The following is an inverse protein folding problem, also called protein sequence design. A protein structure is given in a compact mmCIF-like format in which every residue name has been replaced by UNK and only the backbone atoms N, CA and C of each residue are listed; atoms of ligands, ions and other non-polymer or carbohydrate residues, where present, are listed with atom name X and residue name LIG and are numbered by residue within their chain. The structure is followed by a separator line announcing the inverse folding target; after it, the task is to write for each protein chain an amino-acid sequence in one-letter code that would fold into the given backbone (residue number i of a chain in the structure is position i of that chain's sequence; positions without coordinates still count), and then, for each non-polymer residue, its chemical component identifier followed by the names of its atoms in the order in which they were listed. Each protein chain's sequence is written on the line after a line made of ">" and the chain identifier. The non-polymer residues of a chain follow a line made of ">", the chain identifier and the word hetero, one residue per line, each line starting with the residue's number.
data_IF_164744758917
#
_entry.id   IF_164744758917
#
_cell.length_a   1.000
_cell.length_b   1.000
_cell.length_c   1.000
_cell.angle_alpha   90.00
_cell.angle_beta   90.00
_cell.angle_gamma   90.00
#
_symmetry.space_group_name_H-M   'P 1'
#
loop_
_entity.id
_entity.type
_entity.pdbx_description
1 polymer ?
#
# COMPACT_ATOMS: atom_id res chain seq x y z
N UNK A 1 -3.57 28.47 5.24
CA UNK A 1 -2.36 27.78 4.77
C UNK A 1 -2.97 26.27 4.20
N UNK A 2 -1.84 25.68 3.56
CA UNK A 2 -2.32 24.70 2.35
C UNK A 2 -0.80 23.98 2.74
N UNK A 3 -1.23 22.42 3.34
CA UNK A 3 0.08 21.83 3.68
C UNK A 3 0.23 20.57 3.00
N UNK A 4 1.51 20.48 2.11
CA UNK A 4 1.44 19.51 1.02
C UNK A 4 3.07 18.56 1.20
N UNK A 5 2.75 17.36 1.15
CA UNK A 5 3.92 16.02 0.91
C UNK A 5 3.45 15.36 0.29
N UNK A 6 4.58 14.59 -0.63
CA UNK A 6 4.67 13.51 -1.00
C UNK A 6 5.27 12.60 -0.56
N UNK A 7 5.51 12.25 0.66
CA UNK A 7 5.66 11.19 1.60
C UNK A 7 4.36 10.88 2.44
N UNK A 8 3.85 9.50 2.43
CA UNK A 8 3.20 8.73 3.00
C UNK A 8 3.32 8.71 4.56
N UNK A 9 4.49 8.93 4.79
CA UNK A 9 4.70 8.53 6.12
C UNK A 9 4.81 10.17 6.40
N UNK A 10 4.80 11.03 5.96
CA UNK A 10 5.01 12.53 6.58
C UNK A 10 3.14 13.05 6.61
N UNK A 11 2.33 12.67 6.03
CA UNK A 11 1.41 12.83 5.64
C UNK A 11 0.10 12.08 7.08
N UNK A 12 0.90 10.88 7.65
CA UNK A 12 0.64 9.92 8.43
C UNK A 12 0.92 10.65 9.99
N UNK A 13 1.90 11.01 9.81
CA UNK A 13 2.36 11.69 10.94
C UNK A 13 1.79 13.33 11.30
N UNK A 14 1.53 13.95 10.43
CA UNK A 14 0.38 15.15 10.26
C UNK A 14 -0.61 15.01 10.92
N UNK A 15 -1.47 13.83 9.95
CA UNK A 15 -3.12 13.23 10.78
C UNK A 15 -2.56 13.25 12.06
N UNK A 16 -1.52 12.38 12.64
CA UNK A 16 -1.69 11.94 14.14
C UNK A 16 -1.53 13.18 15.15
N UNK A 17 -0.62 14.20 14.23
CA UNK A 17 -0.84 15.79 15.18
C UNK A 17 -2.22 16.19 15.27
N UNK A 18 -2.96 16.01 14.74
CA UNK A 18 -4.38 16.65 14.21
C UNK A 18 -3.87 17.48 13.14
N UNK A 19 -3.28 17.35 12.53
CA UNK A 19 -3.27 18.36 11.21
C UNK A 19 -3.88 17.65 9.80
N UNK A 20 -5.41 17.33 10.24
CA UNK A 20 -6.66 16.86 9.38
C UNK A 20 -6.65 15.83 9.03
N UNK A 21 -6.99 15.58 8.23
CA UNK A 21 -7.42 13.70 7.12
C UNK A 21 -6.42 13.67 5.88
N UNK A 22 -6.46 12.62 5.39
CA UNK A 22 -5.71 12.23 4.52
C UNK A 22 -6.61 10.89 3.92
N UNK A 23 -6.23 10.88 2.61
CA UNK A 23 -6.02 9.79 1.39
C UNK A 23 -5.35 9.00 1.25
N UNK A 24 -4.99 7.35 1.62
CA UNK A 24 -4.07 7.07 1.42
C UNK A 24 -4.06 5.65 0.93
N UNK A 25 -2.99 4.57 -0.09
CA UNK A 25 -3.42 3.70 -0.43
C UNK A 25 -3.45 2.52 0.54
N UNK A 26 -4.24 1.45 0.55
CA UNK A 26 -4.29 0.35 1.16
C UNK A 26 -3.27 -0.19 1.70
N UNK A 27 -1.90 -0.32 1.24
CA UNK A 27 -0.70 -0.31 2.02
C UNK A 27 0.00 0.46 2.69
N UNK A 28 -0.04 1.78 2.79
CA UNK A 28 -0.17 2.38 3.92
C UNK A 28 -0.69 2.58 4.46
N UNK A 29 -2.35 2.01 4.68
CA UNK A 29 -3.12 1.75 5.79
C UNK A 29 -3.10 0.92 6.55
N UNK A 30 -2.26 -0.40 5.87
CA UNK A 30 -1.77 -1.52 6.07
C UNK A 30 -0.89 -1.50 7.11
N UNK A 31 0.63 -0.39 6.81
CA UNK A 31 1.45 -0.36 7.33
C UNK A 31 1.34 0.66 8.83
N UNK A 32 0.48 1.70 9.10
CA UNK A 32 -0.26 2.75 9.57
C UNK A 32 -1.19 1.96 10.78
N UNK A 33 -1.71 0.76 10.47
CA UNK A 33 -2.61 -0.22 11.44
C UNK A 33 -2.18 -0.05 12.49
N UNK A 34 -3.37 0.53 13.59
CA UNK A 34 -2.92 0.51 15.05
C UNK A 34 -1.61 1.53 15.51
N UNK A 35 -1.21 2.33 14.43
CA UNK A 35 -0.92 3.33 14.70
C UNK A 35 -1.54 4.55 15.40
N UNK A 36 -1.70 5.92 16.53
CA UNK A 36 -2.94 6.40 17.00
C UNK A 36 -3.33 7.29 15.96
N UNK A 37 -3.39 6.87 14.87
CA UNK A 37 -4.79 7.34 13.90
C UNK A 37 -5.89 6.21 13.44
N UNK A 38 -6.92 6.76 13.26
CA UNK A 38 -8.19 6.06 12.39
C UNK A 38 -8.22 6.20 11.27
N UNK A 39 -8.05 4.84 10.68
CA UNK A 39 -8.52 4.37 9.46
C UNK A 39 -9.90 3.82 9.33
N UNK A 40 -10.41 4.78 7.99
CA UNK A 40 -11.71 4.71 8.01
C UNK A 40 -11.53 4.10 6.37
N UNK A 41 -12.35 3.18 5.97
CA UNK A 41 -12.78 2.52 4.28
C UNK A 41 -13.00 3.16 3.52
N UNK A 42 -13.05 3.52 2.35
CA UNK A 42 -14.55 4.38 1.54
C UNK A 42 -15.78 3.21 1.80
N UNK A 43 -17.05 4.29 1.36
CA UNK A 43 -18.13 3.18 1.57
C UNK A 43 -18.14 2.49 -0.23
N UNK A 44 -17.24 2.66 -1.43
CA UNK A 44 -17.41 2.31 -2.43
C UNK A 44 -15.91 1.65 -2.37
N UNK A 45 -15.34 -0.05 -3.14
CA UNK A 45 -14.49 0.09 -3.20
C UNK A 45 -13.60 0.28 -4.52
N UNK A 46 -12.53 1.06 -4.40
CA UNK A 46 -11.68 1.37 -5.18
C UNK A 46 -10.09 0.95 -5.60
N UNK A 47 -10.51 -0.08 -6.91
CA UNK A 47 -9.85 -0.89 -7.01
C UNK A 47 -8.18 -0.75 -7.10
N UNK A 48 -7.29 -0.93 -6.16
CA UNK A 48 -5.67 -0.83 -6.23
C UNK A 48 -5.06 -2.08 -7.23
N UNK A 49 -3.61 -1.56 -8.02
CA UNK A 49 -2.80 -2.93 -8.27
C UNK A 49 -1.89 -2.20 -8.28
N UNK A 50 -0.83 -3.41 -7.98
CA UNK A 50 0.38 -3.35 -7.99
C UNK A 50 0.94 -4.46 -8.93
N UNK A 51 2.09 -3.53 -9.82
CA UNK A 51 2.50 -4.42 -10.68
C UNK A 51 4.06 -4.70 -10.76
N UNK A 52 4.85 -5.52 -10.93
CA UNK A 52 6.34 -5.80 -10.98
C UNK A 52 6.39 -6.07 -12.78
N UNK A 53 7.32 -4.96 -12.86
CA UNK A 53 7.88 -4.42 -14.33
C UNK A 53 9.22 -5.12 -14.60
N UNK A 54 9.44 -5.98 -15.68
CA UNK A 54 10.56 -6.05 -16.22
C UNK A 54 10.71 -6.09 -17.88
N UNK A 55 11.72 -5.56 -18.39
CA UNK A 55 12.19 -5.84 -19.58
C UNK A 55 12.22 -6.83 -20.05
N UNK A 56 11.56 -6.17 -21.80
CA UNK A 56 11.33 -7.42 -22.43
C UNK A 56 12.36 -7.95 -23.55
N UNK A 57 13.37 -7.06 -23.60
CA UNK A 57 14.26 -7.61 -24.19
C UNK A 57 15.70 -8.26 -23.76
N UNK A 58 15.35 -8.25 -22.52
CA UNK A 58 17.11 -8.91 -21.70
C UNK A 58 16.66 -10.03 -21.04
N UNK A 59 17.00 -10.69 -21.18
CA UNK A 59 16.82 -12.13 -20.45
C UNK A 59 17.00 -11.96 -19.18
N UNK A 60 15.85 -12.28 -18.49
CA UNK A 60 16.41 -12.37 -16.96
C UNK A 60 17.66 -12.95 -16.41
N UNK A 61 18.59 -12.86 -15.44
CA UNK A 61 19.08 -13.66 -14.82
C UNK A 61 18.46 -14.31 -13.79
N UNK A 62 18.97 -15.85 -13.44
CA UNK A 62 18.25 -16.63 -11.98
C UNK A 62 17.93 -16.16 -10.85
N UNK A 63 18.69 -15.18 -10.24
CA UNK A 63 18.45 -14.34 -9.03
C UNK A 63 17.03 -13.62 -9.51
N UNK A 64 16.98 -12.64 -10.42
CA UNK A 64 15.55 -12.09 -10.89
C UNK A 64 14.05 -12.86 -10.89
N UNK A 65 14.40 -14.22 -11.21
CA UNK A 65 13.32 -15.06 -11.36
C UNK A 65 13.08 -15.48 -9.97
N UNK A 66 14.06 -15.81 -9.50
CA UNK A 66 13.73 -16.25 -8.09
C UNK A 66 13.03 -15.15 -7.30
N UNK A 67 13.69 -14.40 -7.20
CA UNK A 67 13.40 -12.81 -6.44
C UNK A 67 12.07 -12.74 -7.02
N UNK A 68 11.63 -12.99 -8.07
CA UNK A 68 10.33 -12.31 -8.70
C UNK A 68 9.34 -13.55 -8.54
N UNK A 69 9.54 -14.80 -8.03
CA UNK A 69 8.90 -15.89 -7.58
C UNK A 69 8.70 -15.30 -6.08
N UNK A 70 9.61 -15.15 -5.17
CA UNK A 70 9.58 -14.67 -3.92
C UNK A 70 8.67 -13.05 -3.83
N UNK A 71 9.16 -12.38 -4.66
CA UNK A 71 8.19 -11.42 -4.45
C UNK A 71 6.45 -11.45 -4.57
N UNK A 72 6.27 -12.40 -5.86
CA UNK A 72 4.90 -12.62 -6.06
C UNK A 72 3.94 -12.99 -4.93
N UNK A 73 4.76 -14.17 -4.30
CA UNK A 73 4.18 -15.38 -3.33
C UNK A 73 4.15 -13.90 -2.03
N UNK A 74 5.22 -13.20 -1.57
CA UNK A 74 5.36 -12.30 -0.60
C UNK A 74 4.04 -11.56 -0.91
N UNK A 75 4.07 -10.63 -2.04
CA UNK A 75 2.39 -9.71 -2.64
C UNK A 75 1.06 -10.47 -2.25
N UNK A 76 0.78 -11.68 -2.52
CA UNK A 76 0.12 -12.51 -2.13
C UNK A 76 -0.64 -12.23 -0.63
N UNK A 77 -0.01 -12.54 0.22
CA UNK A 77 0.11 -12.87 1.78
C UNK A 77 -0.18 -11.78 2.02
N UNK A 78 0.84 -10.34 1.65
CA UNK A 78 0.32 -8.62 1.89
C UNK A 78 -1.34 -8.73 1.17
N UNK A 79 -1.49 -8.90 0.14
CA UNK A 79 -2.70 -8.98 0.09
C UNK A 79 -4.21 -9.67 1.28
N UNK A 80 -4.06 -10.45 1.11
CA UNK A 80 -4.84 -11.49 2.23
C UNK A 80 -4.77 -10.24 3.39
N UNK A 81 -4.28 -9.57 3.94
CA UNK A 81 -3.80 -9.02 5.09
C UNK A 81 -4.74 -7.59 4.93
N UNK A 82 -5.05 -7.49 3.52
CA UNK A 82 -5.37 -5.53 3.21
C UNK A 82 -6.94 -5.72 3.71
N UNK A 83 -7.51 -4.86 4.13
CA UNK A 83 -8.89 -4.85 4.80
C UNK A 83 -10.13 -5.31 3.53
N UNK A 84 -9.62 -4.42 2.69
CA UNK A 84 -10.43 -4.59 1.42
C UNK A 84 -10.82 -6.10 1.24
N UNK A 85 -9.96 -6.78 1.15
CA UNK A 85 -10.36 -8.51 0.90
C UNK A 85 -10.52 -8.97 2.45
N UNK A 86 -10.93 -8.31 2.96
CA UNK A 86 -11.11 -8.91 4.66
C UNK A 86 -12.93 -9.31 5.15
N UNK A 87 -13.31 -8.29 4.49
CA UNK A 87 -14.52 -7.93 3.84
C UNK A 87 -15.58 -7.37 2.87
N UNK A 88 -15.70 -8.26 1.89
CA UNK A 88 -16.31 -8.46 0.82
C UNK A 88 -17.90 -8.46 1.33
N UNK A 89 -18.27 -7.08 0.76
CA UNK A 89 -19.45 -6.88 1.12
C UNK A 89 -20.61 -7.97 0.31
#
# INVERSE_FOLDING_TARGET
>A
MVVETHSAASICAMVRAGVGVAVVNPLTALDYAGSEIVIRPFSLSVPFTVSLIRPLHRPASALVDAFTGHLIEHAREVALRLPALQNPL
#
